data_IF_448647944927
#
_entry.id   IF_448647944927
#
_cell.length_a   1.000
_cell.length_b   1.000
_cell.length_c   1.000
_cell.angle_alpha   90.00
_cell.angle_beta   90.00
_cell.angle_gamma   90.00
#
_symmetry.space_group_name_H-M   'P 1'
#
loop_
_entity.id
_entity.type
_entity.pdbx_description
1 polymer ?
#
# COMPACT_ATOMS: atom_id res chain seq x y z
N UNK A 1 14.99 -6.78 -19.56
CA UNK A 1 14.93 -7.03 -17.52
C UNK A 1 14.24 -6.07 -17.07
N UNK A 2 12.75 -6.20 -16.96
CA UNK A 2 12.19 -5.11 -16.00
C UNK A 2 12.87 -4.72 -15.02
N UNK A 3 13.19 -3.35 -14.88
CA UNK A 3 13.82 -2.92 -13.42
C UNK A 3 12.67 -2.88 -12.47
N UNK A 4 13.12 -3.71 -11.41
CA UNK A 4 12.34 -3.00 -10.10
C UNK A 4 12.65 -1.67 -9.79
N UNK A 5 11.61 -1.53 -8.54
CA UNK A 5 11.67 0.16 -8.47
C UNK A 5 11.09 0.09 -6.84
N UNK A 6 11.67 1.04 -5.95
CA UNK A 6 11.02 1.03 -4.54
C UNK A 6 10.37 2.18 -4.04
N UNK A 7 9.26 2.26 -3.82
CA UNK A 7 8.59 3.05 -3.88
C UNK A 7 7.89 3.49 -2.13
N UNK A 8 7.16 4.42 -1.79
CA UNK A 8 6.54 4.86 -0.40
C UNK A 8 5.11 5.43 -1.00
N UNK A 9 4.17 4.90 -0.51
CA UNK A 9 2.77 5.05 -1.01
C UNK A 9 1.91 5.29 0.48
N UNK A 10 1.88 6.71 0.47
CA UNK A 10 0.91 7.59 1.44
C UNK A 10 -0.58 7.36 1.12
N UNK A 11 -0.74 6.62 2.07
CA UNK A 11 -2.67 6.71 2.65
C UNK A 11 -3.23 6.96 3.16
N UNK A 12 -4.27 7.98 3.04
CA UNK A 12 -4.99 8.64 4.00
C UNK A 12 -6.22 7.45 4.42
N UNK A 13 -5.86 7.21 6.20
CA UNK A 13 -6.43 6.27 7.02
C UNK A 13 -7.61 6.44 8.42
N UNK A 14 -8.49 6.39 7.80
CA UNK A 14 -9.76 7.24 8.71
C UNK A 14 -11.19 5.87 8.95
N UNK A 15 -10.80 5.33 10.12
CA UNK A 15 -12.29 4.68 10.50
C UNK A 15 -13.57 4.73 10.57
N UNK A 16 -13.97 5.89 9.76
CA UNK A 16 -15.01 6.62 10.17
C UNK A 16 -15.96 8.03 9.64
N UNK A 17 -16.59 8.70 9.25
CA UNK A 17 -16.83 10.19 9.18
C UNK A 17 -16.54 11.12 10.15
N UNK A 18 -16.68 10.38 11.31
CA UNK A 18 -16.68 11.09 12.48
C UNK A 18 -15.36 11.05 13.32
N UNK A 19 -14.53 10.20 12.90
CA UNK A 19 -13.05 9.64 13.41
C UNK A 19 -12.16 10.59 12.83
N UNK A 20 -11.06 11.00 13.62
CA UNK A 20 -9.64 11.36 12.92
C UNK A 20 -8.98 10.93 12.20
N UNK A 21 -8.60 11.24 10.77
CA UNK A 21 -8.28 10.31 9.95
C UNK A 21 -6.59 11.28 10.09
N UNK A 22 -5.38 9.62 9.51
CA UNK A 22 -4.02 10.42 9.18
C UNK A 22 -3.87 9.52 8.15
N UNK A 23 -2.40 10.28 7.81
CA UNK A 23 -1.61 9.92 6.34
C UNK A 23 -0.86 8.53 7.36
N UNK A 24 -0.75 7.24 6.82
CA UNK A 24 0.09 6.14 6.97
C UNK A 24 1.06 6.39 5.85
N UNK A 25 2.45 5.85 5.89
CA UNK A 25 3.21 5.11 4.81
C UNK A 25 3.73 4.15 4.58
N UNK A 26 3.63 3.27 3.67
CA UNK A 26 3.78 2.12 3.78
C UNK A 26 5.10 2.03 2.59
N UNK A 27 5.96 1.33 2.35
CA UNK A 27 7.08 1.25 1.64
C UNK A 27 7.44 -0.19 1.35
N UNK A 28 7.30 -0.18 -0.20
CA UNK A 28 7.10 -1.28 -1.15
C UNK A 28 8.25 -1.37 -1.97
N UNK A 29 8.88 -2.58 -1.47
CA UNK A 29 10.06 -2.72 -2.17
C UNK A 29 10.00 -3.89 -3.50
N UNK A 30 11.61 -3.84 -4.14
CA UNK A 30 10.75 -4.73 -5.55
C UNK A 30 10.08 -4.62 -6.13
N UNK A 31 9.31 -3.48 -6.50
CA UNK A 31 7.78 -3.93 -7.29
C UNK A 31 8.77 -3.55 -8.64
N UNK A 32 7.92 -4.65 -9.45
CA UNK A 32 8.18 -4.29 -11.01
C UNK A 32 7.46 -3.07 -11.66
N UNK A 33 8.58 -2.51 -12.61
CA UNK A 33 7.97 -1.31 -13.20
C UNK A 33 6.49 -1.72 -14.30
N UNK A 34 6.67 -3.07 -15.03
CA UNK A 34 5.20 -3.47 -15.43
C UNK A 34 3.85 -3.50 -14.72
N UNK A 35 4.39 -3.50 -13.57
CA UNK A 35 2.87 -3.56 -12.58
C UNK A 35 2.45 -2.36 -12.32
N UNK A 36 0.81 -2.79 -13.00
CA UNK A 36 -0.37 -1.76 -12.82
C UNK A 36 -0.46 -0.88 -11.18
N UNK A 37 -1.03 0.37 -11.19
CA UNK A 37 -1.36 0.41 -9.73
C UNK A 37 -2.03 0.01 -9.39
N UNK A 38 -3.37 -1.05 -9.51
CA UNK A 38 -3.88 -1.78 -8.63
C UNK A 38 -3.42 -3.14 -8.57
N UNK A 39 -2.54 -3.68 -9.56
CA UNK A 39 -1.69 -4.91 -8.89
C UNK A 39 -0.62 -4.43 -7.54
N UNK A 40 -0.22 -3.12 -7.72
CA UNK A 40 0.85 -2.48 -5.97
C UNK A 40 -0.18 -2.44 -5.73
N UNK A 41 -1.33 -2.44 -5.23
CA UNK A 41 -2.46 -2.10 -3.83
C UNK A 41 -2.39 -3.80 -3.38
N UNK A 42 -2.54 -4.70 -4.47
CA UNK A 42 -2.84 -6.05 -4.36
C UNK A 42 -1.85 -6.13 -3.24
N UNK A 43 -0.21 -6.19 -4.03
CA UNK A 43 0.86 -6.32 -2.64
C UNK A 43 1.08 -5.74 -2.00
N UNK A 44 0.75 -4.25 -1.78
CA UNK A 44 0.07 -3.68 -0.15
C UNK A 44 -0.64 -4.67 0.20
N UNK A 45 -1.99 -4.64 0.41
CA UNK A 45 -3.18 -5.37 0.75
C UNK A 45 -2.55 -6.65 1.30
N UNK A 46 -1.38 -7.31 0.64
CA UNK A 46 -1.26 -9.12 1.16
C UNK A 46 -0.16 -8.82 2.34
N UNK A 47 1.03 -7.59 2.26
CA UNK A 47 1.64 -7.37 3.22
C UNK A 47 1.12 -6.55 4.16
N UNK A 48 -0.20 -6.00 4.44
CA UNK A 48 -0.94 -5.49 5.52
C UNK A 48 -1.35 -7.13 6.75
N UNK A 49 -1.96 -7.81 5.54
CA UNK A 49 -2.89 -8.76 5.93
C UNK A 49 -1.81 -10.11 6.98
N UNK A 50 -0.46 -9.86 5.67
CA UNK A 50 0.54 -10.41 6.43
C UNK A 50 0.92 -10.13 8.18
N UNK A 51 1.19 -8.58 7.79
CA UNK A 51 1.21 -8.05 8.90
C UNK A 51 0.11 -7.97 10.53
N UNK A 52 -0.97 -8.42 10.23
CA UNK A 52 -2.40 -8.34 11.16
C UNK A 52 -3.05 -7.57 11.11
N UNK A 53 -2.97 -6.19 9.88
CA UNK A 53 -3.25 -4.95 9.67
C UNK A 53 -4.64 -5.18 8.94
N UNK A 54 -5.19 -3.79 8.61
CA UNK A 54 -6.65 -4.06 8.00
C UNK A 54 -6.15 -3.40 6.83
N UNK A 55 -6.47 -4.15 5.55
CA UNK A 55 -5.69 -3.89 4.09
C UNK A 55 -6.49 -2.32 3.68
N UNK A 56 -6.31 -1.87 2.56
CA UNK A 56 -6.92 -0.87 1.84
C UNK A 56 -7.21 -1.22 0.57
N UNK A 57 -8.67 -0.43 0.89
CA UNK A 57 -9.77 -0.80 0.01
C UNK A 57 -10.87 0.32 -0.34
#
# INVERSE_FOLDING_TARGET
>A
MDKNININVKVWRQKGPKAKGNFETYALKEISQGSSFLEMMDILNEQLINEGKDPVV
#
